data_IF_453935412463
#
_entry.id   IF_453935412463
#
_cell.length_a   1.000
_cell.length_b   1.000
_cell.length_c   1.000
_cell.angle_alpha   90.00
_cell.angle_beta   90.00
_cell.angle_gamma   90.00
#
_symmetry.space_group_name_H-M   'P 1'
#
loop_
_entity.id
_entity.type
_entity.pdbx_description
1 polymer ?
#
# COMPACT_ATOMS: atom_id res chain seq x y z
N UNK A 1 -4.40 -0.10 -2.94
CA UNK A 1 -4.24 0.50 -3.79
C UNK A 1 -4.72 1.33 -4.35
N UNK A 2 -6.15 0.89 -4.99
CA UNK A 2 -6.74 1.57 -6.29
C UNK A 2 -7.70 2.38 -5.39
N UNK A 3 -7.75 2.15 -3.77
CA UNK A 3 -8.68 3.26 -3.29
C UNK A 3 -7.49 4.02 -3.12
N UNK A 4 -6.98 4.18 -2.93
CA UNK A 4 -5.71 5.58 -2.58
C UNK A 4 -5.52 6.36 -3.48
N UNK A 5 -4.98 5.45 -4.71
CA UNK A 5 -5.20 6.25 -6.14
C UNK A 5 -6.66 7.29 -6.48
N UNK A 6 -7.38 6.68 -6.01
CA UNK A 6 -8.55 7.35 -6.91
C UNK A 6 -8.90 8.53 -5.21
N UNK A 7 -8.88 7.80 -4.28
CA UNK A 7 -8.16 9.10 -3.56
C UNK A 7 -7.70 10.31 -3.56
N UNK A 8 -6.13 10.09 -3.74
CA UNK A 8 -5.62 11.27 -4.43
C UNK A 8 -6.31 11.54 -5.37
N UNK A 9 -6.48 11.48 -6.65
CA UNK A 9 -6.77 12.02 -7.94
C UNK A 9 -8.21 12.54 -7.86
N UNK A 10 -9.04 12.02 -6.53
CA UNK A 10 -9.67 12.99 -6.44
C UNK A 10 -9.97 14.07 -5.32
N UNK A 11 -8.44 14.56 -5.13
CA UNK A 11 -8.23 15.44 -3.97
C UNK A 11 -8.96 14.88 -2.58
N UNK A 12 -9.49 13.70 -1.97
CA UNK A 12 -10.11 13.08 -1.15
C UNK A 12 -9.27 12.43 0.09
N UNK A 13 -7.94 12.36 -0.41
CA UNK A 13 -6.99 11.69 0.24
C UNK A 13 -6.36 12.64 1.63
N UNK A 14 -6.40 11.95 2.49
CA UNK A 14 -5.72 12.77 3.35
C UNK A 14 -4.84 11.84 4.35
N UNK A 15 -3.67 12.34 5.27
CA UNK A 15 -2.64 11.47 5.78
C UNK A 15 -3.50 11.03 7.42
N UNK A 16 -4.30 10.29 7.89
CA UNK A 16 -4.52 10.10 9.49
C UNK A 16 -3.28 10.33 10.63
N UNK A 17 -3.66 10.96 11.08
CA UNK A 17 -2.53 11.26 12.18
C UNK A 17 -1.13 11.73 12.08
N UNK A 18 -0.50 10.20 10.72
CA UNK A 18 1.13 10.77 10.65
C UNK A 18 1.24 10.03 9.36
N UNK A 19 2.31 10.37 8.74
CA UNK A 19 2.87 10.39 6.96
C UNK A 19 3.52 8.88 6.91
N UNK A 20 4.47 8.56 7.95
CA UNK A 20 5.49 7.16 7.98
C UNK A 20 4.81 5.81 8.75
N UNK A 21 3.39 5.84 8.26
CA UNK A 21 2.49 4.70 8.97
C UNK A 21 3.43 3.24 7.61
N UNK A 22 4.33 2.74 8.23
CA UNK A 22 4.28 1.63 7.22
C UNK A 22 3.21 0.49 6.35
N UNK A 23 3.32 0.21 5.34
CA UNK A 23 2.06 -0.54 4.53
C UNK A 23 3.20 -1.36 3.47
N UNK A 24 3.47 -2.69 4.67
CA UNK A 24 3.64 -4.02 4.03
C UNK A 24 3.11 -4.30 2.72
N UNK A 25 3.50 -4.73 1.32
CA UNK A 25 2.97 -4.78 0.38
C UNK A 25 3.90 -5.55 -0.59
N UNK A 26 3.00 -6.24 -1.73
CA UNK A 26 3.91 -6.91 -2.65
C UNK A 26 3.55 -6.52 -4.09
N UNK A 27 3.96 -6.81 -5.26
CA UNK A 27 3.05 -6.51 -6.42
C UNK A 27 3.09 -8.34 -7.34
N UNK A 28 1.47 -7.92 -7.67
CA UNK A 28 0.85 -9.25 -7.64
C UNK A 28 1.88 -10.14 -8.62
N UNK A 29 2.90 -9.79 -9.90
CA UNK A 29 3.55 -10.30 -10.38
C UNK A 29 4.23 -10.69 -10.08
N UNK A 30 5.17 -10.05 -9.52
CA UNK A 30 6.21 -9.81 -8.35
C UNK A 30 5.79 -11.52 -7.39
N UNK A 31 4.80 -11.79 -7.03
CA UNK A 31 4.35 -12.78 -6.04
C UNK A 31 4.49 -13.89 -7.15
N UNK A 32 3.91 -13.65 -7.85
CA UNK A 32 3.40 -15.39 -8.78
C UNK A 32 5.26 -15.41 -9.71
N UNK A 33 5.49 -14.43 -10.05
CA UNK A 33 7.47 -14.83 -10.02
C UNK A 33 7.93 -15.63 -8.80
N UNK A 34 8.12 -15.08 -7.49
CA UNK A 34 8.12 -15.97 -6.92
C UNK A 34 7.88 -17.11 -5.91
N UNK A 35 6.58 -17.66 -6.11
CA UNK A 35 5.96 -18.29 -6.11
C UNK A 35 6.24 -19.33 -7.48
N UNK A 36 7.01 -19.37 -8.81
CA UNK A 36 7.61 -20.15 -9.96
C UNK A 36 8.75 -20.79 -9.34
N UNK A 37 9.49 -19.40 -9.03
CA UNK A 37 10.61 -19.63 -8.45
C UNK A 37 11.02 -20.68 -7.48
N UNK A 38 10.03 -21.10 -6.49
CA UNK A 38 9.86 -21.57 -5.13
C UNK A 38 9.71 -22.87 -5.59
N UNK A 39 8.81 -23.42 -6.88
CA UNK A 39 8.60 -24.33 -7.68
C UNK A 39 9.46 -25.21 -8.03
N UNK A 40 10.26 -24.45 -8.43
CA UNK A 40 12.20 -24.68 -9.24
C UNK A 40 12.83 -24.89 -8.01
N UNK A 41 13.05 -24.54 -7.30
CA UNK A 41 13.95 -24.58 -6.07
C UNK A 41 13.13 -25.00 -4.60
N UNK A 42 12.55 -26.09 -4.96
CA UNK A 42 11.41 -26.64 -3.55
C UNK A 42 12.25 -27.28 -2.52
N UNK A 43 12.58 -27.09 -1.71
CA UNK A 43 12.94 -28.01 -0.26
C UNK A 43 12.05 -28.87 0.07
N UNK A 44 12.74 -30.09 0.71
CA UNK A 44 11.27 -31.08 1.46
C UNK A 44 10.75 -30.38 2.84
N UNK A 45 9.19 -30.61 2.26
CA UNK A 45 8.88 -29.91 3.91
C UNK A 45 7.87 -28.70 3.71
N UNK A 46 7.13 -28.03 4.47
CA UNK A 46 6.12 -26.94 4.36
C UNK A 46 7.23 -25.62 4.98
N UNK A 47 7.17 -24.94 4.05
CA UNK A 47 7.78 -23.12 4.04
C UNK A 47 6.98 -22.24 4.23
N UNK A 48 6.73 -20.99 5.00
CA UNK A 48 6.21 -19.87 5.25
C UNK A 48 6.66 -18.55 5.04
N UNK A 49 6.76 -18.16 4.06
CA UNK A 49 6.96 -16.92 3.37
C UNK A 49 6.23 -15.43 3.79
N UNK A 50 6.29 -14.28 4.51
CA UNK A 50 5.46 -12.81 4.13
C UNK A 50 6.45 -12.48 3.33
N UNK A 51 5.31 -12.29 1.91
CA UNK A 51 5.98 -12.22 0.81
C UNK A 51 5.45 -10.18 0.83
N UNK A 52 6.55 -9.67 0.91
CA UNK A 52 6.30 -7.92 1.24
C UNK A 52 8.04 -7.43 0.30
N UNK A 53 7.63 -6.54 0.04
CA UNK A 53 9.19 -5.29 -0.44
C UNK A 53 9.98 -5.70 1.00
N UNK A 54 10.99 -5.74 1.05
CA UNK A 54 11.81 -5.15 1.94
C UNK A 54 13.03 -4.28 1.62
N UNK A 55 13.48 -3.47 2.26
CA UNK A 55 12.43 -2.69 3.70
C UNK A 55 11.01 -2.38 3.02
N UNK A 56 10.23 -2.33 3.86
CA UNK A 56 8.69 -1.85 3.72
C UNK A 56 8.78 -0.41 3.27
N UNK A 57 7.40 -0.02 2.91
CA UNK A 57 7.44 1.51 2.77
C UNK A 57 6.67 2.62 3.30
N UNK A 58 6.78 3.40 3.33
CA UNK A 58 5.61 4.70 4.49
C UNK A 58 4.35 4.59 3.39
N UNK A 59 3.38 5.33 3.95
CA UNK A 59 2.32 5.68 3.05
C UNK A 59 2.34 7.19 2.17
N UNK A 60 3.22 7.67 3.03
CA UNK A 60 4.16 8.83 2.11
C UNK A 60 4.80 8.78 1.03
N UNK A 61 5.93 7.73 0.94
CA UNK A 61 6.64 6.92 0.06
C UNK A 61 5.71 6.56 -1.07
N UNK A 62 4.24 5.41 -0.98
CA UNK A 62 3.87 4.95 -1.72
C UNK A 62 2.86 5.67 -2.29
N UNK A 63 2.45 7.30 -2.07
CA UNK A 63 2.21 8.08 -2.31
C UNK A 63 2.66 8.81 -3.54
N UNK A 64 4.24 9.23 -2.66
CA UNK A 64 5.32 10.10 -3.55
C UNK A 64 5.40 9.10 -4.66
N UNK A 65 5.39 8.13 -5.03
CA UNK A 65 6.02 6.82 -6.08
C UNK A 65 4.93 7.04 -6.64
N UNK A 66 3.09 6.89 -6.14
CA UNK A 66 2.15 6.96 -6.99
C UNK A 66 1.99 8.29 -7.54
N UNK A 67 2.33 9.43 -7.50
CA UNK A 67 2.20 10.77 -8.23
C UNK A 67 3.85 10.78 -9.20
N UNK A 68 4.83 10.62 -9.00
CA UNK A 68 5.54 10.04 -9.44
C UNK A 68 5.21 9.33 -11.28
N UNK A 69 5.01 8.66 -10.64
CA UNK A 69 4.68 7.47 -11.94
C UNK A 69 3.32 8.10 -12.70
N UNK A 70 1.94 8.38 -12.51
CA UNK A 70 0.97 8.77 -12.71
C UNK A 70 0.83 10.13 -13.04
N UNK A 71 2.25 10.96 -12.52
CA UNK A 71 1.81 12.40 -12.82
C UNK A 71 0.84 13.09 -12.86
N UNK A 72 0.18 12.67 -11.19
CA UNK A 72 -0.82 13.35 -10.85
C UNK A 72 -0.63 14.13 -10.03
N UNK A 73 0.41 14.43 -9.50
CA UNK A 73 1.60 15.80 -8.75
C UNK A 73 0.24 16.17 -7.54
N UNK A 74 -0.54 15.31 -6.89
CA UNK A 74 -1.25 15.98 -5.63
C UNK A 74 -0.55 15.69 -4.29
N UNK A 75 -0.66 16.70 -3.61
CA UNK A 75 -0.57 16.90 -1.95
C UNK A 75 -1.83 16.48 -1.55
N UNK A 76 -1.18 15.56 -0.33
CA UNK A 76 -2.33 15.56 0.78
C UNK A 76 -2.53 16.06 2.16
N UNK A 77 -3.07 16.73 2.77
CA UNK A 77 -3.06 16.96 4.25
C UNK A 77 -3.14 16.04 5.49
N UNK A 78 -2.20 16.48 6.15
CA UNK A 78 -2.04 15.63 7.53
C UNK A 78 -2.98 16.12 8.04
N UNK A 79 -4.19 15.21 8.69
CA UNK A 79 -4.81 15.44 9.90
C UNK A 79 -4.71 14.84 10.56
N UNK A 80 -4.20 16.18 12.02
CA UNK A 80 -3.74 15.04 13.44
C UNK A 80 -5.52 14.53 13.83
N UNK A 81 -4.28 13.08 14.82
CA UNK A 81 -5.30 11.77 15.22
C UNK A 81 -6.48 12.77 16.09
N UNK A 82 -5.96 13.60 17.31
CA UNK A 82 -7.29 14.42 17.91
C UNK A 82 -7.98 15.11 16.94
N UNK A 83 -8.41 15.58 15.85
CA UNK A 83 -9.48 16.39 15.35
C UNK A 83 -10.30 14.75 14.24
N UNK A 84 -9.46 14.43 13.97
CA UNK A 84 -10.02 12.66 13.02
C UNK A 84 -10.82 12.16 13.55
N UNK A 85 -10.29 11.30 14.91
CA UNK A 85 -11.18 10.37 15.78
C UNK A 85 -12.64 11.07 16.38
N UNK A 86 -12.64 12.22 16.51
CA UNK A 86 -14.03 12.68 17.19
C UNK A 86 -15.08 12.91 15.69
N UNK A 87 -14.55 13.37 14.72
CA UNK A 87 -14.92 13.48 13.59
C UNK A 87 -15.42 12.24 12.86
N UNK A 88 -15.16 11.14 12.82
CA UNK A 88 -15.06 10.06 12.68
C UNK A 88 -16.10 9.27 13.44
N UNK A 89 -16.21 9.62 14.55
CA UNK A 89 -17.47 9.21 15.35
C UNK A 89 -18.82 10.03 15.06
N UNK A 90 -18.85 11.53 15.10
CA UNK A 90 -19.81 11.61 14.54
C UNK A 90 -20.60 11.65 13.17
N UNK A 91 -20.09 11.46 12.09
CA UNK A 91 -19.78 11.03 10.79
C UNK A 91 -20.38 9.82 11.05
N UNK A 92 -19.66 8.72 11.45
CA UNK A 92 -20.17 7.25 11.84
C UNK A 92 -21.48 7.29 12.67
N UNK A 93 -22.22 8.01 13.51
CA UNK A 93 -23.15 8.34 14.46
C UNK A 93 -24.38 8.88 13.31
N UNK A 94 -24.10 9.65 12.14
CA UNK A 94 -25.06 10.19 11.37
C UNK A 94 -25.13 8.74 10.40
N UNK A 95 -24.70 7.78 10.06
CA UNK A 95 -24.79 7.17 9.80
C UNK A 95 -24.65 7.10 8.08
N UNK A 96 -23.85 7.97 7.63
CA UNK A 96 -23.24 8.53 6.40
C UNK A 96 -22.66 7.12 5.76
N UNK A 97 -23.19 7.26 4.60
CA UNK A 97 -22.85 5.93 3.14
C UNK A 97 -21.22 6.16 2.91
N UNK A 98 -20.67 6.79 3.33
CA UNK A 98 -18.86 7.00 3.25
C UNK A 98 -18.07 6.07 3.82
N UNK A 99 -18.86 5.49 4.80
CA UNK A 99 -17.82 4.24 5.44
C UNK A 99 -16.78 4.66 6.75
N UNK A 100 -16.84 5.99 6.88
CA UNK A 100 -15.84 6.57 7.98
C UNK A 100 -16.30 6.20 9.20
N UNK A 101 -15.22 5.57 9.75
CA UNK A 101 -15.57 5.47 11.43
C UNK A 101 -14.38 5.15 12.07
N UNK A 102 -14.40 5.89 13.39
CA UNK A 102 -13.29 5.40 14.32
C UNK A 102 -12.48 4.24 14.14
N UNK A 103 -13.14 3.14 13.98
CA UNK A 103 -12.13 2.05 13.57
C UNK A 103 -11.38 1.86 12.34
N UNK A 104 -11.70 2.23 11.26
CA UNK A 104 -11.22 2.28 10.07
C UNK A 104 -9.87 3.46 10.16
N UNK A 105 -10.39 4.56 10.63
CA UNK A 105 -9.68 5.29 10.91
C UNK A 105 -8.07 5.13 11.50
N UNK A 106 -8.27 4.48 12.59
CA UNK A 106 -7.39 4.01 13.89
C UNK A 106 -6.79 2.94 13.01
N UNK A 107 -7.47 2.00 12.11
CA UNK A 107 -6.42 1.20 10.98
C UNK A 107 -5.89 1.55 9.74
N UNK A 108 -6.11 2.63 9.83
CA UNK A 108 -4.96 3.27 8.61
C UNK A 108 -3.60 4.47 9.40
N UNK A 109 -4.19 4.60 10.69
CA UNK A 109 -2.72 4.69 11.71
C UNK A 109 -2.06 3.72 11.87
N UNK A 110 -2.37 2.70 12.00
CA UNK A 110 -1.66 1.47 12.28
C UNK A 110 -0.47 0.87 11.45
N UNK A 111 0.83 0.79 11.72
CA UNK A 111 1.92 0.41 10.65
C UNK A 111 1.58 -1.41 10.45
N UNK A 112 1.62 -1.82 9.30
CA UNK A 112 1.49 -3.41 9.27
C UNK A 112 2.90 -3.44 8.15
N UNK A 113 3.80 -3.48 9.80
CA UNK A 113 4.91 -4.13 9.32
C UNK A 113 5.74 -5.49 9.72
N UNK A 114 5.17 -6.08 8.49
CA UNK A 114 5.37 -7.61 8.23
C UNK A 114 6.66 -7.55 7.74
N UNK A 115 7.72 -8.38 8.38
CA UNK A 115 8.59 -8.63 8.03
C UNK A 115 8.83 -9.58 6.32
N UNK A 116 9.63 -9.21 5.74
CA UNK A 116 9.79 -9.74 4.31
C UNK A 116 11.05 -10.61 4.46
N UNK A 117 12.25 -10.60 5.55
CA UNK A 117 13.48 -10.94 5.42
C UNK A 117 13.50 -12.12 5.09
N UNK A 118 12.70 -13.42 5.21
CA UNK A 118 13.15 -14.72 4.87
C UNK A 118 12.73 -15.10 3.37
N UNK A 119 11.75 -14.20 2.75
CA UNK A 119 12.01 -13.93 1.25
C UNK A 119 13.22 -13.05 0.82
N UNK A 120 13.70 -12.02 1.33
CA UNK A 120 14.63 -11.20 1.04
C UNK A 120 15.88 -12.42 0.49
N UNK A 121 16.28 -13.26 2.02
CA UNK A 121 17.29 -14.03 2.20
C UNK A 121 17.16 -15.25 1.49
N UNK A 122 16.25 -15.38 0.83
CA UNK A 122 15.89 -16.66 -0.04
C UNK A 122 16.72 -17.09 -1.27
N UNK A 123 17.70 -15.95 -1.51
CA UNK A 123 18.38 -16.34 -2.90
C UNK A 123 17.62 -15.71 -4.75
N UNK A 124 15.90 -15.41 -3.88
CA UNK A 124 15.18 -14.61 -5.10
C UNK A 124 15.87 -13.37 -5.39
N UNK A 125 15.89 -12.87 -6.43
CA UNK A 125 15.85 -11.66 -6.59
C UNK A 125 14.49 -11.19 -7.14
N UNK A 126 14.34 -9.81 -6.80
CA UNK A 126 13.06 -9.12 -7.27
C UNK A 126 13.13 -8.45 -8.65
N UNK A 127 12.10 -8.65 -9.36
CA UNK A 127 12.04 -8.48 -10.79
C UNK A 127 11.84 -7.06 -11.27
N UNK A 128 11.09 -6.48 -9.90
CA UNK A 128 10.55 -5.00 -9.97
C UNK A 128 10.68 -4.90 -8.73
N UNK A 129 11.12 -3.54 -8.80
CA UNK A 129 11.35 -2.18 -7.97
C UNK A 129 9.65 -1.93 -7.59
N UNK A 130 9.75 -1.19 -6.29
CA UNK A 130 8.31 -0.67 -6.06
C UNK A 130 7.78 0.39 -7.03
N UNK A 131 8.45 1.15 -8.01
CA UNK A 131 8.16 2.17 -8.42
C UNK A 131 7.91 1.74 -10.06
N UNK A 132 8.42 0.69 -10.28
CA UNK A 132 8.05 -0.13 -11.51
C UNK A 132 6.97 -0.95 -11.63
N UNK A 133 7.28 -1.65 -10.48
CA UNK A 133 5.92 -2.45 -10.26
C UNK A 133 4.43 -1.46 -10.28
N UNK A 134 4.52 -0.10 -9.65
CA UNK A 134 3.07 0.86 -10.23
C UNK A 134 3.19 1.58 -11.70
N UNK A 135 4.44 1.52 -12.42
CA UNK A 135 4.42 2.01 -13.75
C UNK A 135 3.55 0.59 -14.37
N UNK A 136 4.47 -0.60 -14.04
CA UNK A 136 4.01 -1.43 -14.86
C UNK A 136 2.34 -2.02 -15.00
N UNK A 137 1.76 -1.76 -13.11
CA UNK A 137 0.42 -1.86 -13.28
C UNK A 137 -0.36 -0.25 -14.24
N UNK A 138 0.34 0.64 -13.72
CA UNK A 138 -0.36 1.88 -14.47
C UNK A 138 -0.39 1.45 -16.11
N UNK A 139 0.22 1.15 -16.76
CA UNK A 139 0.58 0.72 -18.12
C UNK A 139 -0.26 -0.59 -18.55
N UNK A 140 -0.60 -1.57 -17.62
CA UNK A 140 -1.49 -2.44 -17.92
C UNK A 140 -3.18 -1.61 -17.62
N UNK A 141 -3.28 -0.48 -17.09
CA UNK A 141 -4.62 0.14 -17.80
C UNK A 141 -4.49 1.71 -18.97
N UNK A 142 -3.46 1.19 -19.51
CA UNK A 142 -3.40 1.95 -20.64
C UNK A 142 -2.80 3.54 -20.73
N UNK A 143 -2.18 3.83 -19.13
CA UNK A 143 -1.72 5.17 -18.80
C UNK A 143 -2.41 5.72 -18.49
N UNK A 144 -3.88 5.42 -17.94
CA UNK A 144 -5.19 6.22 -17.18
C UNK A 144 -5.22 6.32 -15.95
N UNK A 145 -5.29 5.47 -15.64
CA UNK A 145 -5.54 4.99 -14.00
C UNK A 145 -4.99 3.84 -13.34
N UNK A 146 -4.74 3.25 -12.26
CA UNK A 146 -4.99 2.36 -11.39
C UNK A 146 -6.38 1.55 -10.69
N UNK A 147 -6.64 0.30 -11.47
CA UNK A 147 -7.66 -0.48 -11.05
C UNK A 147 -7.29 -1.79 -10.49
#
# INVERSE_FOLDING_TARGET
FTRLYWGLRGRKFMYPGRKDTVKACIYVKELVCFMLYRLEHHEQGVELYNCTFEPAYTIEQIVATMNKVTGLNRTAPLIPAWILMPAAAVIGCLGAPMGICPARVRKLMVSTNICGKKLADSGYHFHYTFEEAIADWFKDNDNQYLK
#
